data_IF_914450968793
#
_entry.id   IF_914450968793
#
_cell.length_a   1.000
_cell.length_b   1.000
_cell.length_c   1.000
_cell.angle_alpha   90.00
_cell.angle_beta   90.00
_cell.angle_gamma   90.00
#
_symmetry.space_group_name_H-M   'P 1'
#
loop_
_entity.id
_entity.type
_entity.pdbx_description
1 polymer ?
#
# COMPACT_ATOMS: atom_id res chain seq x y z
N UNK A 1 -2.37 -21.01 -4.50
CA UNK A 1 -2.74 -22.06 -3.36
C UNK A 1 -4.34 -22.35 -3.18
N UNK A 2 -5.15 -21.59 -4.28
CA UNK A 2 -6.40 -22.57 -5.14
C UNK A 2 -7.28 -21.92 -3.38
N UNK A 3 -6.77 -21.19 -2.62
CA UNK A 3 -7.73 -21.07 -1.01
C UNK A 3 -8.44 -19.56 -1.17
N UNK A 4 -7.60 -18.80 -2.66
CA UNK A 4 -9.09 -16.70 -2.51
C UNK A 4 -10.15 -17.70 -2.92
N UNK A 5 -11.39 -16.93 -2.54
CA UNK A 5 -12.68 -16.62 -2.74
C UNK A 5 -12.63 -16.17 -4.41
N UNK A 6 -12.13 -15.49 -5.54
CA UNK A 6 -11.57 -15.15 -6.53
C UNK A 6 -11.95 -16.79 -7.45
N UNK A 7 -11.11 -17.28 -6.98
CA UNK A 7 -10.02 -19.06 -7.53
C UNK A 7 -11.46 -19.65 -7.03
N UNK A 8 -11.77 -20.25 -6.00
CA UNK A 8 -12.82 -21.29 -5.26
C UNK A 8 -13.69 -21.78 -5.96
N UNK A 9 -14.11 -20.97 -6.88
CA UNK A 9 -15.48 -21.47 -7.31
C UNK A 9 -16.49 -21.61 -5.93
N UNK A 10 -16.57 -21.23 -5.48
CA UNK A 10 -17.54 -21.76 -4.46
C UNK A 10 -18.85 -20.02 -3.70
N UNK A 11 -18.24 -19.45 -4.45
CA UNK A 11 -18.37 -18.22 -3.75
C UNK A 11 -19.97 -17.80 -3.86
N UNK A 12 -20.60 -17.11 -2.87
CA UNK A 12 -22.21 -17.18 -2.87
C UNK A 12 -22.26 -16.08 -3.87
N UNK A 13 -23.45 -16.46 -5.02
CA UNK A 13 -24.28 -15.40 -5.76
C UNK A 13 -23.46 -15.85 -7.15
N UNK A 14 -22.15 -16.60 -6.69
CA UNK A 14 -21.16 -16.21 -7.78
C UNK A 14 -20.26 -17.93 -8.78
N UNK A 15 -20.85 -19.01 -7.64
CA UNK A 15 -20.74 -20.20 -7.67
C UNK A 15 -20.39 -20.37 -9.28
N UNK A 16 -18.93 -21.14 -9.46
CA UNK A 16 -18.48 -22.00 -10.40
C UNK A 16 -18.15 -20.65 -11.91
N UNK A 17 -17.74 -19.47 -10.87
CA UNK A 17 -16.99 -18.40 -11.60
C UNK A 17 -15.27 -18.47 -10.66
N UNK A 18 -14.56 -18.12 -11.84
CA UNK A 18 -12.70 -18.18 -11.33
C UNK A 18 -12.43 -16.80 -11.64
N UNK A 19 -11.21 -16.23 -11.18
CA UNK A 19 -10.81 -15.31 -11.80
C UNK A 19 -9.32 -15.42 -11.20
N UNK A 20 -8.79 -15.94 -12.02
CA UNK A 20 -6.88 -15.87 -11.47
C UNK A 20 -6.32 -14.88 -11.69
N UNK A 21 -6.63 -13.94 -12.63
CA UNK A 21 -6.06 -12.45 -12.62
C UNK A 21 -6.05 -11.50 -11.98
N UNK A 22 -7.54 -11.21 -10.98
CA UNK A 22 -7.86 -10.01 -10.61
C UNK A 22 -8.26 -8.97 -10.73
N UNK A 23 -8.76 -9.48 -12.84
CA UNK A 23 -9.47 -8.75 -13.40
C UNK A 23 -10.99 -7.73 -12.83
N UNK A 24 -10.73 -6.31 -12.87
CA UNK A 24 -11.94 -6.09 -12.09
C UNK A 24 -12.08 -6.26 -10.54
N UNK A 25 -11.22 -7.02 -9.91
CA UNK A 25 -11.36 -6.91 -8.59
C UNK A 25 -10.60 -5.70 -7.93
N UNK A 26 -11.36 -4.40 -7.92
CA UNK A 26 -10.90 -3.06 -7.34
C UNK A 26 -12.23 -2.86 -6.22
N UNK A 27 -12.13 -2.21 -4.95
CA UNK A 27 -12.58 -1.65 -4.22
C UNK A 27 -12.64 -1.24 -2.64
N UNK A 28 -13.28 -0.57 -2.00
CA UNK A 28 -13.09 -0.26 -1.07
C UNK A 28 -13.01 -1.11 0.51
N UNK A 29 -13.29 -2.36 -0.18
CA UNK A 29 -13.28 -3.45 1.40
C UNK A 29 -13.15 -4.75 0.54
N UNK A 30 -12.95 -5.74 1.26
CA UNK A 30 -12.20 -6.88 0.61
C UNK A 30 -13.51 -7.57 -0.20
N UNK A 31 -14.80 -7.47 0.90
CA UNK A 31 -16.12 -8.34 0.23
C UNK A 31 -16.52 -7.04 -1.08
N UNK A 32 -16.24 -6.17 -1.93
CA UNK A 32 -16.38 -5.22 -2.89
C UNK A 32 -15.25 -5.80 -3.59
N UNK A 33 -14.08 -6.03 -3.51
CA UNK A 33 -12.74 -6.41 -4.42
C UNK A 33 -13.45 -7.91 -4.85
N UNK A 34 -13.73 -8.74 -4.31
CA UNK A 34 -14.31 -9.95 -4.63
C UNK A 34 -15.27 -10.22 -5.31
N UNK A 35 -16.18 -8.72 -5.06
CA UNK A 35 -17.93 -8.98 -5.40
C UNK A 35 -17.59 -8.62 -7.12
N UNK A 36 -16.50 -7.63 -7.09
CA UNK A 36 -16.56 -7.08 -8.49
C UNK A 36 -15.67 -7.64 -9.46
N UNK A 37 -14.56 -8.46 -9.14
CA UNK A 37 -13.53 -9.43 -9.19
C UNK A 37 -14.50 -10.43 -10.01
N UNK A 38 -15.55 -11.08 -9.54
CA UNK A 38 -16.72 -12.33 -9.47
C UNK A 38 -17.52 -11.72 -10.99
N UNK A 39 -18.01 -10.39 -10.66
CA UNK A 39 -19.20 -10.00 -11.58
C UNK A 39 -18.15 -10.16 -12.90
N UNK A 40 -16.88 -9.49 -12.65
CA UNK A 40 -16.46 -9.55 -14.26
C UNK A 40 -16.06 -10.97 -15.09
N UNK A 41 -15.86 -11.62 -13.86
CA UNK A 41 -15.52 -13.28 -14.11
C UNK A 41 -16.87 -13.43 -14.90
N UNK A 42 -18.41 -13.19 -14.33
CA UNK A 42 -19.41 -14.05 -14.89
C UNK A 42 -20.06 -13.14 -15.69
N UNK A 43 -19.40 -11.85 -15.86
CA UNK A 43 -19.56 -10.97 -17.86
C UNK A 43 -18.86 -12.13 -18.89
N UNK A 44 -17.78 -12.06 -18.12
CA UNK A 44 -16.48 -12.63 -19.16
C UNK A 44 -16.83 -13.90 -19.35
N UNK A 45 -18.00 -15.01 -18.84
CA UNK A 45 -18.03 -16.10 -19.45
C UNK A 45 -17.14 -17.34 -18.83
N UNK A 46 -16.25 -16.61 -17.36
CA UNK A 46 -15.12 -17.37 -17.20
C UNK A 46 -15.67 -18.41 -16.17
N UNK A 47 -17.01 -19.51 -16.68
CA UNK A 47 -17.04 -20.13 -15.81
C UNK A 47 -16.93 -22.25 -15.70
N UNK A 48 -15.73 -21.63 -15.89
CA UNK A 48 -14.78 -22.47 -15.75
C UNK A 48 -13.39 -22.33 -15.44
N UNK A 49 -12.20 -23.24 -14.80
CA UNK A 49 -10.85 -22.76 -14.86
C UNK A 49 -10.20 -22.35 -15.66
N UNK A 50 -9.97 -23.38 -16.94
CA UNK A 50 -9.63 -23.42 -18.25
C UNK A 50 -10.29 -21.55 -18.67
N UNK A 51 -11.39 -21.43 -19.10
CA UNK A 51 -11.69 -19.89 -19.54
C UNK A 51 -11.22 -18.89 -18.82
N UNK A 52 -11.16 -18.89 -17.80
CA UNK A 52 -10.59 -18.10 -16.44
C UNK A 52 -9.16 -17.95 -16.49
N UNK A 53 -8.61 -18.98 -16.99
CA UNK A 53 -6.91 -19.08 -16.98
C UNK A 53 -6.56 -18.20 -18.63
N UNK A 54 -6.90 -18.93 -19.48
CA UNK A 54 -7.10 -18.71 -20.75
C UNK A 54 -7.57 -16.76 -21.12
N UNK A 55 -8.37 -16.86 -20.93
CA UNK A 55 -8.93 -15.59 -21.02
C UNK A 55 -8.14 -14.40 -20.27
N UNK A 56 -7.67 -14.44 -18.94
CA UNK A 56 -7.45 -14.26 -18.22
C UNK A 56 -5.53 -13.80 -18.63
N UNK A 57 -5.19 -14.65 -19.19
CA UNK A 57 -3.97 -14.79 -20.10
C UNK A 57 -3.81 -13.16 -21.31
N UNK A 58 -4.64 -13.92 -22.25
CA UNK A 58 -5.29 -13.07 -23.11
C UNK A 58 -5.45 -11.98 -22.91
N UNK A 59 -5.91 -11.08 -21.71
CA UNK A 59 -6.49 -9.78 -21.76
C UNK A 59 -4.55 -9.47 -21.25
N UNK A 60 -3.81 -10.13 -20.69
CA UNK A 60 -2.29 -10.02 -19.89
C UNK A 60 -1.55 -9.82 -21.28
N UNK A 61 -1.72 -10.39 -22.24
CA UNK A 61 -0.75 -10.73 -23.54
C UNK A 61 -1.29 -9.13 -24.39
N UNK A 62 -2.14 -8.96 -24.59
CA UNK A 62 -3.30 -7.53 -24.83
C UNK A 62 -2.85 -6.70 -24.38
N UNK A 63 -3.09 -6.33 -23.54
CA UNK A 63 -2.99 -5.04 -22.45
C UNK A 63 -1.63 -5.07 -22.14
N UNK A 64 -0.73 -5.76 -21.63
CA UNK A 64 0.20 -5.48 -21.13
C UNK A 64 1.25 -5.61 -22.06
N UNK A 65 1.71 -7.18 -22.33
CA UNK A 65 2.54 -7.55 -23.34
C UNK A 65 2.94 -7.01 -24.61
N UNK A 66 1.95 -7.09 -25.04
CA UNK A 66 1.67 -6.33 -26.73
C UNK A 66 1.86 -4.88 -26.97
N UNK A 67 2.26 -4.23 -25.59
CA UNK A 67 2.03 -3.11 -25.58
C UNK A 67 4.00 -2.48 -24.97
N UNK A 68 4.58 -3.43 -24.79
CA UNK A 68 5.84 -3.75 -24.26
C UNK A 68 6.29 -3.67 -22.88
N UNK A 69 4.72 -3.78 -21.96
CA UNK A 69 4.93 -4.41 -20.39
C UNK A 69 5.42 -5.56 -20.09
N UNK A 70 6.24 -6.33 -20.87
CA UNK A 70 6.36 -7.76 -20.93
C UNK A 70 7.58 -8.33 -19.69
N UNK A 71 7.71 -7.71 -18.98
CA UNK A 71 8.33 -8.09 -17.57
C UNK A 71 6.97 -7.50 -16.24
N UNK A 72 7.41 -8.38 -15.06
CA UNK A 72 6.69 -8.07 -13.69
C UNK A 72 6.89 -6.77 -13.48
N UNK A 73 8.38 -5.84 -13.65
CA UNK A 73 8.67 -4.67 -13.48
C UNK A 73 7.69 -3.77 -14.19
N UNK A 74 7.88 -4.02 -15.84
CA UNK A 74 6.81 -3.50 -16.41
C UNK A 74 5.66 -3.18 -16.40
N UNK A 75 4.84 -4.10 -15.90
CA UNK A 75 3.49 -4.48 -15.96
C UNK A 75 3.36 -3.42 -14.16
N UNK A 76 4.02 -3.35 -13.27
CA UNK A 76 4.00 -3.06 -12.11
C UNK A 76 4.04 -0.96 -12.07
N UNK A 77 5.23 -1.00 -13.21
CA UNK A 77 5.91 0.79 -13.18
C UNK A 77 5.44 1.24 -14.23
N UNK A 78 5.11 0.79 -15.46
CA UNK A 78 4.92 1.11 -16.63
C UNK A 78 6.03 2.24 -17.59
N UNK A 79 7.03 1.62 -17.76
CA UNK A 79 8.14 2.98 -17.82
C UNK A 79 8.68 2.33 -19.40
N UNK A 80 7.62 1.55 -20.29
CA UNK A 80 7.98 1.70 -21.35
C UNK A 80 6.66 1.75 -22.35
N UNK A 81 5.33 1.92 -21.86
CA UNK A 81 4.35 2.09 -22.66
C UNK A 81 4.05 3.64 -23.28
N UNK A 82 4.88 4.19 -23.84
CA UNK A 82 4.84 5.65 -24.43
C UNK A 82 3.73 6.29 -24.10
N UNK A 83 1.84 5.68 -24.02
CA UNK A 83 0.99 6.48 -24.44
C UNK A 83 0.47 6.56 -23.13
N UNK A 84 0.63 5.98 -21.99
CA UNK A 84 0.47 5.55 -20.49
C UNK A 84 1.70 5.28 -19.43
N UNK A 85 2.32 6.37 -19.23
CA UNK A 85 4.10 6.46 -18.56
C UNK A 85 3.45 6.84 -17.46
N UNK A 86 3.72 5.57 -16.44
CA UNK A 86 3.46 5.69 -15.05
C UNK A 86 1.83 5.20 -14.46
N UNK A 87 1.39 5.38 -15.97
CA UNK A 87 0.16 4.53 -15.59
C UNK A 87 -0.27 2.91 -16.11
N UNK A 88 -1.26 2.63 -16.03
CA UNK A 88 -1.50 1.42 -16.79
C UNK A 88 -0.83 0.67 -15.73
N UNK A 89 -0.97 0.10 -14.83
CA UNK A 89 -0.13 -0.93 -13.62
C UNK A 89 -1.13 -1.90 -13.13
N UNK A 90 -0.87 -3.12 -13.91
CA UNK A 90 -1.50 -4.01 -13.45
C UNK A 90 -1.76 -4.22 -12.03
N UNK A 91 -0.78 -3.75 -10.83
CA UNK A 91 -0.78 -4.37 -9.52
C UNK A 91 -0.54 -3.01 -8.58
N UNK A 92 -1.74 -3.21 -7.98
CA UNK A 92 -1.45 -2.21 -6.72
C UNK A 92 -0.35 -2.14 -5.79
N UNK A 93 -0.05 -3.52 -5.10
CA UNK A 93 1.23 -3.66 -4.27
C UNK A 93 2.64 -3.14 -4.93
N UNK A 94 3.62 -2.24 -4.20
CA UNK A 94 4.31 -1.37 -4.50
C UNK A 94 5.73 -2.35 -4.79
N UNK A 95 5.79 -3.59 -3.88
CA UNK A 95 6.81 -5.01 -3.73
C UNK A 95 6.54 -6.14 -5.05
N UNK A 96 4.89 -5.83 -5.62
CA UNK A 96 4.83 -7.02 -6.34
C UNK A 96 5.95 -7.61 -7.30
N UNK A 97 6.35 -6.76 -7.82
CA UNK A 97 7.41 -7.66 -8.82
C UNK A 97 8.46 -8.53 -8.15
N UNK A 98 8.88 -7.37 -7.36
CA UNK A 98 10.31 -8.46 -6.38
C UNK A 98 9.58 -9.37 -5.81
N UNK A 99 8.74 -9.83 -4.93
CA UNK A 99 7.74 -10.77 -4.72
C UNK A 99 7.70 -12.17 -5.38
N UNK A 100 6.94 -11.45 -6.84
CA UNK A 100 6.20 -12.45 -7.60
C UNK A 100 7.73 -13.03 -8.45
N UNK A 101 8.57 -11.85 -9.00
CA UNK A 101 10.07 -12.29 -9.15
C UNK A 101 10.71 -13.30 -8.72
N UNK A 102 11.17 -13.02 -7.54
CA UNK A 102 11.29 -13.98 -6.16
C UNK A 102 11.00 -15.90 -6.67
N UNK A 103 9.80 -15.39 -6.17
CA UNK A 103 8.86 -16.78 -6.74
C UNK A 103 9.18 -17.47 -7.89
N UNK A 104 9.34 -16.78 -9.17
CA UNK A 104 9.36 -17.57 -10.10
C UNK A 104 10.74 -17.69 -10.00
N UNK A 105 11.53 -17.09 -9.92
CA UNK A 105 13.14 -17.55 -9.90
C UNK A 105 13.55 -19.11 -8.79
N UNK A 106 12.55 -18.96 -7.70
CA UNK A 106 12.87 -19.88 -7.11
C UNK A 106 12.38 -21.10 -7.78
N UNK A 107 11.33 -21.44 -8.81
CA UNK A 107 10.73 -22.25 -9.61
C UNK A 107 11.79 -22.77 -10.74
N UNK A 108 12.52 -22.07 -11.05
CA UNK A 108 13.88 -22.56 -12.04
C UNK A 108 14.74 -23.77 -11.49
N UNK A 109 14.70 -24.65 -11.44
CA UNK A 109 16.05 -26.05 -11.21
C UNK A 109 17.18 -25.52 -11.95
N UNK A 110 16.83 -25.44 -13.18
CA UNK A 110 18.08 -25.10 -13.70
C UNK A 110 18.91 -24.32 -13.66
N UNK A 111 19.72 -23.91 -13.80
CA UNK A 111 20.48 -22.59 -13.35
C UNK A 111 21.40 -22.36 -15.05
N UNK A 112 21.19 -23.35 -15.90
CA UNK A 112 22.35 -23.54 -17.15
C UNK A 112 21.28 -22.83 -17.89
N UNK A 113 19.74 -22.49 -18.14
CA UNK A 113 18.98 -21.81 -19.22
C UNK A 113 19.42 -20.74 -18.87
N UNK A 114 19.40 -20.40 -21.02
CA UNK A 114 19.81 -18.53 -20.66
C UNK A 114 18.12 -17.83 -20.67
N UNK A 115 18.65 -17.09 -19.82
CA UNK A 115 17.66 -15.98 -19.43
C UNK A 115 17.46 -14.76 -20.37
N UNK A 116 16.74 -14.13 -20.70
CA UNK A 116 17.00 -12.73 -21.14
C UNK A 116 16.71 -11.34 -20.15
N UNK A 117 17.17 -10.66 -19.64
CA UNK A 117 16.94 -9.61 -18.52
C UNK A 117 16.74 -8.38 -19.39
N UNK A 118 15.33 -7.70 -18.95
CA UNK A 118 15.12 -6.36 -19.36
C UNK A 118 15.41 -5.39 -18.27
N UNK A 119 16.04 -4.41 -18.15
CA UNK A 119 16.75 -3.59 -17.04
C UNK A 119 16.07 -2.20 -16.98
N UNK A 120 15.60 -2.02 -16.58
CA UNK A 120 15.69 0.06 -16.59
C UNK A 120 16.56 1.03 -15.90
N UNK A 121 17.45 1.47 -16.94
CA UNK A 121 18.55 2.41 -16.78
C UNK A 121 18.00 3.73 -16.51
N UNK A 122 17.62 4.32 -15.33
CA UNK A 122 17.29 5.83 -15.00
C UNK A 122 18.67 6.91 -15.41
N UNK A 123 18.34 7.89 -15.84
CA UNK A 123 19.37 8.63 -16.14
C UNK A 123 19.75 9.30 -13.99
N UNK A 124 18.81 9.95 -13.58
CA UNK A 124 19.57 9.48 -12.06
C UNK A 124 19.28 8.59 -11.05
N UNK A 125 20.19 7.48 -11.55
CA UNK A 125 20.05 6.24 -10.96
C UNK A 125 20.82 6.44 -9.62
N UNK A 126 20.30 6.15 -8.43
CA UNK A 126 21.15 5.73 -6.59
C UNK A 126 21.90 5.39 -7.21
N UNK A 127 23.15 5.89 -6.83
CA UNK A 127 25.07 4.76 -6.61
C UNK A 127 24.86 3.85 -5.70
N UNK A 128 23.58 3.70 -4.89
CA UNK A 128 23.47 2.20 -3.59
C UNK A 128 21.76 1.66 -4.04
N UNK A 129 22.22 0.31 -4.02
CA UNK A 129 20.27 -0.35 -3.83
C UNK A 129 19.59 0.39 -2.51
N UNK A 130 18.63 0.85 -3.09
CA UNK A 130 16.70 1.10 -2.18
C UNK A 130 16.60 -0.15 -1.85
N UNK A 131 16.81 0.18 -0.18
CA UNK A 131 16.37 -1.03 0.89
C UNK A 131 15.00 -0.73 1.02
N UNK A 132 13.98 -1.26 0.67
CA UNK A 132 12.59 -1.97 0.42
C UNK A 132 12.66 -1.28 2.37
N UNK A 133 11.55 -0.36 2.11
CA UNK A 133 11.14 -0.15 3.69
C UNK A 133 10.54 -0.99 4.54
N UNK A 134 10.57 -1.16 5.95
CA UNK A 134 9.81 -2.45 6.68
C UNK A 134 7.99 -2.83 5.57
N UNK A 135 8.02 -3.91 6.03
CA UNK A 135 6.89 -3.71 5.54
C UNK A 135 5.72 -3.95 6.86
N UNK A 136 4.93 -2.69 6.27
CA UNK A 136 3.75 -2.25 7.59
C UNK A 136 3.23 -0.86 6.76
N UNK A 137 2.46 -0.16 7.27
CA UNK A 137 1.50 0.69 7.11
C UNK A 137 2.33 1.89 6.97
N UNK A 138 2.59 3.09 5.95
CA UNK A 138 3.59 4.09 6.81
C UNK A 138 3.16 5.02 6.81
N UNK A 139 2.10 5.27 7.34
CA UNK A 139 0.85 6.24 7.54
C UNK A 139 0.88 6.37 9.06
N UNK A 140 2.17 8.02 9.09
CA UNK A 140 2.23 8.63 10.20
C UNK A 140 1.91 9.67 11.07
N UNK A 141 0.51 10.08 10.38
CA UNK A 141 0.39 11.18 10.45
C UNK A 141 -1.04 11.14 12.13
N UNK A 142 -1.60 12.12 12.75
CA UNK A 142 -1.82 12.16 13.74
C UNK A 142 -3.25 12.26 12.97
N UNK A 143 -4.05 11.49 14.07
CA UNK A 143 -6.06 11.97 13.69
C UNK A 143 -5.93 13.01 14.39
N UNK A 144 -6.07 12.85 15.70
CA UNK A 144 -6.19 13.95 16.57
C UNK A 144 -5.06 14.50 17.43
N UNK A 145 -4.29 15.59 17.73
CA UNK A 145 -3.60 15.69 19.04
C UNK A 145 -4.36 16.96 19.73
N UNK A 146 -4.55 16.52 21.41
CA UNK A 146 -5.04 17.77 21.99
C UNK A 146 -4.54 17.66 23.76
N UNK A 147 -4.71 18.74 24.43
CA UNK A 147 -4.55 18.62 25.38
C UNK A 147 -5.51 19.29 26.20
N UNK A 148 -5.97 18.41 27.71
CA UNK A 148 -7.46 18.46 28.50
C UNK A 148 -7.43 19.75 28.84
N UNK A 149 -8.73 20.68 28.27
CA UNK A 149 -9.02 21.67 28.95
C UNK A 149 -8.50 23.07 28.07
N UNK A 150 -7.76 22.88 27.20
CA UNK A 150 -6.88 23.74 26.42
C UNK A 150 -7.07 23.85 25.05
N UNK A 151 -6.67 24.56 24.31
CA UNK A 151 -7.19 25.11 22.75
C UNK A 151 -5.38 25.49 22.03
N UNK A 152 -5.35 24.54 21.16
CA UNK A 152 -4.00 24.83 20.44
C UNK A 152 -4.09 25.71 19.54
N UNK A 153 -3.07 26.35 19.22
CA UNK A 153 -2.67 27.17 18.24
C UNK A 153 -1.88 27.06 17.49
N UNK A 154 -1.98 26.92 15.83
CA UNK A 154 -2.87 26.81 15.02
C UNK A 154 -4.29 25.69 15.54
N UNK A 155 -5.18 25.67 15.34
CA UNK A 155 -6.21 24.69 15.86
C UNK A 155 -5.24 23.08 14.80
N UNK A 156 -5.71 22.37 15.19
CA UNK A 156 -5.39 20.73 14.81
C UNK A 156 -5.49 20.35 13.51
N UNK A 157 -4.73 20.37 12.47
CA UNK A 157 -4.16 20.06 11.02
C UNK A 157 -3.44 18.82 10.74
N UNK A 158 -3.37 17.89 10.46
CA UNK A 158 -2.87 16.45 10.67
C UNK A 158 -1.31 16.86 9.70
N UNK A 159 -1.48 17.87 9.03
CA UNK A 159 -0.41 18.33 8.13
C UNK A 159 0.30 19.27 9.02
N UNK A 160 -0.18 20.01 10.23
CA UNK A 160 0.49 20.70 11.04
C UNK A 160 1.93 20.19 11.77
N UNK A 161 3.04 20.46 12.22
CA UNK A 161 3.53 20.18 13.19
C UNK A 161 4.13 20.69 14.24
N UNK A 162 3.72 21.96 14.39
CA UNK A 162 3.82 22.98 15.27
C UNK A 162 2.85 23.21 16.04
N UNK A 163 2.79 23.74 17.41
CA UNK A 163 1.67 23.97 17.94
C UNK A 163 1.72 24.88 19.07
N UNK A 164 1.14 25.91 19.47
CA UNK A 164 1.28 26.62 20.95
C UNK A 164 0.11 26.82 21.38
N UNK A 165 0.10 26.79 22.37
CA UNK A 165 -0.91 27.39 24.11
C UNK A 165 -0.37 28.09 24.93
N UNK A 166 -1.34 28.59 25.83
CA UNK A 166 -0.43 29.37 27.12
C UNK A 166 -1.87 29.08 28.13
N UNK A 167 -0.65 28.78 28.95
CA UNK A 167 -1.34 28.67 30.44
C UNK A 167 -0.98 29.45 31.43
N UNK A 168 -2.10 29.42 32.43
CA UNK A 168 -1.39 30.55 33.85
C UNK A 168 -0.56 29.87 34.63
N UNK A 169 0.55 30.59 35.05
CA UNK A 169 1.72 30.59 35.84
C UNK A 169 1.34 29.33 36.96
N UNK A 170 0.00 29.57 37.79
CA UNK A 170 -0.67 28.61 38.28
C UNK A 170 -0.56 27.30 38.02
N UNK A 171 -0.57 26.53 36.72
CA UNK A 171 -0.94 25.53 36.20
C UNK A 171 0.94 24.79 35.98
N UNK A 172 0.67 23.91 36.70
CA UNK A 172 1.97 23.17 36.83
C UNK A 172 2.28 21.63 35.82
N UNK A 173 1.35 21.18 35.66
CA UNK A 173 1.11 19.95 34.31
C UNK A 173 -0.17 20.14 33.37
N UNK A 174 -0.30 19.63 31.85
CA UNK A 174 -0.98 19.25 31.28
C UNK A 174 -1.03 18.15 31.15
N UNK A 175 -2.52 17.84 30.24
CA UNK A 175 -2.47 16.15 30.02
C UNK A 175 -2.81 16.58 28.11
N UNK A 176 -1.63 15.56 27.67
CA UNK A 176 -1.63 15.82 26.35
C UNK A 176 -2.39 14.22 25.65
N UNK A 177 -2.92 14.43 24.73
CA UNK A 177 -3.66 13.09 24.39
C UNK A 177 -3.58 13.15 22.89
N UNK A 178 -2.84 12.16 21.76
CA UNK A 178 -3.33 11.92 20.90
C UNK A 178 -3.89 10.87 20.12
N UNK A 179 -4.50 10.57 18.80
CA UNK A 179 -4.53 9.65 18.18
C UNK A 179 -3.94 9.56 16.81
N UNK A 180 -3.34 8.07 16.22
CA UNK A 180 -3.02 7.98 14.96
C UNK A 180 -4.29 7.83 14.16
N UNK A 181 -4.00 8.02 13.02
CA UNK A 181 -4.69 7.86 11.69
C UNK A 181 -4.33 6.40 11.31
N UNK A 182 -3.40 5.61 11.10
CA UNK A 182 -3.46 4.46 11.29
C UNK A 182 -3.17 3.34 12.42
N UNK A 183 -4.05 2.83 13.17
CA UNK A 183 -4.21 1.67 13.94
C UNK A 183 -2.61 1.04 14.77
N UNK A 184 -1.96 0.62 13.52
CA UNK A 184 -0.69 -0.35 13.60
C UNK A 184 0.49 0.92 14.07
N UNK A 185 0.06 2.19 14.21
CA UNK A 185 0.87 2.96 14.19
C UNK A 185 1.38 3.12 15.87
N UNK A 186 2.46 3.81 16.72
CA UNK A 186 2.86 3.99 18.00
C UNK A 186 2.33 5.46 18.10
N UNK A 187 2.25 5.62 19.10
CA UNK A 187 2.59 7.49 19.76
C UNK A 187 2.90 7.05 21.19
N UNK A 188 4.39 8.18 21.09
CA UNK A 188 5.12 8.82 22.06
C UNK A 188 4.85 9.92 22.43
N UNK A 189 5.01 10.08 23.75
CA UNK A 189 5.05 12.05 24.13
C UNK A 189 3.47 12.53 24.52
N UNK A 190 2.94 11.39 24.76
CA UNK A 190 1.33 12.11 25.09
C UNK A 190 1.15 11.88 26.96
N UNK A 191 0.63 11.98 27.56
CA UNK A 191 0.34 11.48 28.86
C UNK A 191 0.57 13.41 29.92
N UNK A 192 0.81 13.10 31.11
CA UNK A 192 0.68 14.34 32.10
C UNK A 192 2.23 14.75 31.50
N UNK A 193 2.11 16.11 31.12
CA UNK A 193 3.80 16.95 31.40
C UNK A 193 3.69 17.85 32.25
N UNK A 194 4.80 18.08 33.34
CA UNK A 194 5.20 18.73 34.38
C UNK A 194 5.50 20.09 33.34
N UNK A 195 5.01 21.34 34.30
CA UNK A 195 5.47 22.26 33.48
C UNK A 195 6.47 23.37 34.36
N UNK A 196 7.35 24.26 33.81
CA UNK A 196 7.76 25.48 34.84
C UNK A 196 7.79 25.99 34.07
N UNK A 197 7.83 27.64 34.74
CA UNK A 197 7.00 28.56 34.47
C UNK A 197 8.06 29.63 33.36
N UNK A 198 7.72 29.45 32.28
CA UNK A 198 8.19 29.78 31.16
C UNK A 198 7.89 29.13 30.03
N UNK A 199 8.69 28.90 29.10
CA UNK A 199 8.62 28.42 28.27
C UNK A 199 8.63 27.02 28.14
N UNK A 200 7.47 26.27 27.63
CA UNK A 200 7.65 24.36 27.67
C UNK A 200 8.09 23.85 26.20
N UNK A 201 8.91 23.07 26.14
CA UNK A 201 8.49 22.05 24.46
C UNK A 201 8.22 20.50 24.96
N UNK A 202 7.03 20.17 24.25
CA UNK A 202 6.53 18.87 24.57
C UNK A 202 6.44 18.40 23.28
N UNK A 203 7.08 17.37 22.86
CA UNK A 203 7.74 16.43 21.78
C UNK A 203 6.27 15.13 22.09
N UNK A 204 5.59 15.09 20.58
CA UNK A 204 4.69 13.91 20.40
C UNK A 204 4.91 13.49 19.12
N UNK A 205 5.16 12.26 18.83
CA UNK A 205 6.15 11.40 17.52
C UNK A 205 4.98 10.16 17.77
N UNK A 206 4.80 9.80 16.09
CA UNK A 206 4.09 9.18 15.82
C UNK A 206 4.99 8.37 15.05
N UNK A 207 5.00 6.84 15.44
CA UNK A 207 6.12 5.84 14.24
C UNK A 207 5.15 4.65 13.67
N UNK A 208 5.34 5.05 12.54
CA UNK A 208 4.29 4.07 11.54
C UNK A 208 4.61 2.55 11.58
N UNK A 209 3.77 1.75 11.54
CA UNK A 209 4.22 0.31 10.86
C UNK A 209 5.51 0.00 10.68
N UNK A 210 5.86 0.88 9.24
CA UNK A 210 7.21 0.59 8.80
C UNK A 210 7.91 1.41 9.43
N UNK A 211 8.28 1.70 10.20
CA UNK A 211 9.20 2.34 11.14
C UNK A 211 9.35 3.99 11.10
N UNK A 212 8.52 4.81 9.65
CA UNK A 212 9.14 6.26 9.57
C UNK A 212 8.30 6.85 10.48
N UNK A 213 8.87 7.85 11.40
CA UNK A 213 8.40 8.80 12.52
C UNK A 213 8.01 9.85 11.97
N UNK A 214 7.08 10.60 12.65
CA UNK A 214 6.94 12.13 12.54
C UNK A 214 6.99 12.77 13.75
#
# INVERSE_FOLDING_TARGET
NGTSSLISGTYKGYEGYFNYFNVGAAGVTSTLVIQNGLAYAKKAGWNTRYKALLGGSQLLAKNYIAVGQDTLYFQKFNVVNAKNLYGHQYMSNLTAAYTEGRKLGQGYTDKQQAFVFRIPVYKSMPSSAVTFTAMGNPNNYLKNIAVAGQSLTPGFKSATTKYSLVVENTVSSISVNATAVAATSTITGTGTKKLNVGTNTINVKCKSASGSTR
#
